data_IF_510223785771
#
_entry.id   IF_510223785771
#
_cell.length_a   1.000
_cell.length_b   1.000
_cell.length_c   1.000
_cell.angle_alpha   90.00
_cell.angle_beta   90.00
_cell.angle_gamma   90.00
#
_symmetry.space_group_name_H-M   'P 1'
#
loop_
_entity.id
_entity.type
_entity.pdbx_description
1 polymer ?
#
# COMPACT_ATOMS: atom_id res chain seq x y z
N UNK A 1 -63.83 48.94 -20.51
CA UNK A 1 -62.66 50.14 -21.07
C UNK A 1 -62.12 48.87 -21.86
N UNK A 2 -61.50 48.86 -23.09
CA UNK A 2 -61.30 50.08 -24.14
C UNK A 2 -60.22 50.39 -24.03
N UNK A 3 -59.03 49.96 -24.98
CA UNK A 3 -58.98 50.35 -25.92
C UNK A 3 -57.71 50.46 -26.26
N UNK A 4 -57.36 48.76 -27.60
CA UNK A 4 -56.79 48.74 -28.91
C UNK A 4 -55.70 50.07 -29.07
N UNK A 5 -54.92 49.81 -29.23
CA UNK A 5 -54.01 50.45 -30.27
C UNK A 5 -52.50 49.56 -30.93
N UNK A 6 -53.09 49.61 -32.65
CA UNK A 6 -52.24 49.25 -33.48
C UNK A 6 -51.32 50.02 -34.22
N UNK A 7 -50.05 48.98 -34.94
CA UNK A 7 -49.18 49.53 -35.63
C UNK A 7 -47.78 49.05 -35.95
N UNK A 8 -47.51 48.31 -36.76
CA UNK A 8 -47.56 48.32 -37.87
C UNK A 8 -45.98 48.65 -38.58
N UNK A 9 -45.21 48.03 -39.74
CA UNK A 9 -43.87 48.08 -40.50
C UNK A 9 -42.82 48.57 -40.10
N UNK A 10 -41.89 48.25 -41.00
CA UNK A 10 -41.55 47.24 -41.81
C UNK A 10 -40.12 46.97 -42.00
N UNK A 11 -39.30 45.68 -42.16
CA UNK A 11 -38.24 45.51 -42.77
C UNK A 11 -37.30 44.87 -41.82
N UNK A 12 -35.98 44.56 -41.82
CA UNK A 12 -35.19 43.96 -42.84
C UNK A 12 -34.17 42.83 -42.97
N UNK A 13 -34.20 41.99 -44.10
CA UNK A 13 -33.51 40.92 -44.72
C UNK A 13 -32.81 39.61 -43.39
N UNK A 14 -32.87 38.59 -43.57
CA UNK A 14 -32.08 37.66 -43.11
C UNK A 14 -30.26 37.76 -43.07
N UNK A 15 -29.67 37.54 -41.87
CA UNK A 15 -27.92 37.54 -42.20
C UNK A 15 -27.61 36.00 -43.00
N UNK A 16 -26.54 35.91 -43.48
CA UNK A 16 -26.05 35.26 -44.37
C UNK A 16 -25.25 33.50 -43.36
N UNK A 17 -26.17 32.86 -43.97
CA UNK A 17 -25.52 31.33 -43.49
C UNK A 17 -24.06 31.12 -44.02
N UNK A 18 -23.51 31.65 -42.91
CA UNK A 18 -21.70 31.29 -43.07
C UNK A 18 -21.00 30.36 -43.12
N UNK A 19 -21.18 29.63 -43.61
CA UNK A 19 -20.76 28.14 -43.47
C UNK A 19 -19.33 28.05 -42.20
N UNK A 20 -20.55 27.54 -41.41
CA UNK A 20 -19.35 27.14 -39.93
C UNK A 20 -18.35 25.62 -40.63
N UNK A 21 -16.75 26.14 -41.16
CA UNK A 21 -15.81 25.88 -41.32
C UNK A 21 -15.68 25.27 -39.79
N UNK A 22 -15.92 23.50 -39.42
CA UNK A 22 -15.95 22.83 -38.73
C UNK A 22 -14.23 22.38 -38.77
N UNK A 23 -13.63 23.40 -37.79
CA UNK A 23 -12.28 23.00 -37.57
C UNK A 23 -12.16 21.36 -36.79
N UNK A 24 -11.51 20.68 -37.64
CA UNK A 24 -11.02 19.21 -36.96
C UNK A 24 -11.02 19.06 -35.69
N UNK A 25 -11.51 19.08 -34.62
CA UNK A 25 -11.22 18.79 -33.31
C UNK A 25 -10.05 17.76 -33.48
N UNK A 26 -8.78 18.27 -33.55
CA UNK A 26 -7.56 17.12 -33.66
C UNK A 26 -7.20 16.60 -32.58
N UNK A 27 -7.83 15.33 -32.54
CA UNK A 27 -8.19 14.74 -30.98
C UNK A 27 -6.84 13.84 -31.04
N UNK A 28 -5.76 14.61 -30.20
CA UNK A 28 -4.38 13.93 -29.93
C UNK A 28 -4.17 13.08 -29.94
N UNK A 29 -4.12 12.23 -31.20
CA UNK A 29 -3.44 10.80 -31.05
C UNK A 29 -2.63 10.32 -30.21
N UNK A 30 -1.35 11.13 -29.78
CA UNK A 30 0.03 10.87 -29.09
C UNK A 30 -0.89 10.64 -27.63
N UNK A 31 -1.54 11.12 -27.32
CA UNK A 31 -2.13 10.41 -25.74
C UNK A 31 -2.80 8.95 -25.38
N UNK A 32 -3.34 8.71 -26.87
CA UNK A 32 -4.21 7.95 -26.70
C UNK A 32 -3.21 6.31 -27.15
N UNK A 33 -1.75 6.71 -27.83
CA UNK A 33 -0.77 5.95 -28.11
C UNK A 33 0.43 5.69 -26.36
N UNK A 34 0.23 6.63 -26.18
CA UNK A 34 1.18 6.82 -24.94
C UNK A 34 -0.25 6.25 -23.63
N UNK A 35 -1.12 6.57 -24.00
CA UNK A 35 -1.75 5.70 -22.05
C UNK A 35 -1.61 4.19 -22.95
N UNK A 36 -1.51 3.68 -23.82
CA UNK A 36 -1.53 1.99 -24.58
C UNK A 36 -0.22 1.61 -24.10
N UNK A 37 0.96 2.45 -24.11
CA UNK A 37 2.39 2.07 -24.36
C UNK A 37 2.39 1.88 -22.23
N UNK A 38 2.10 3.17 -21.53
CA UNK A 38 2.02 3.01 -20.11
C UNK A 38 1.11 1.68 -19.70
N UNK A 39 0.05 1.28 -19.75
CA UNK A 39 -0.43 -0.03 -20.04
C UNK A 39 0.35 -1.19 -20.02
N UNK A 40 0.80 -1.08 -21.15
CA UNK A 40 1.93 -2.18 -21.47
C UNK A 40 2.59 -2.50 -20.01
N UNK A 41 3.55 -1.55 -20.44
CA UNK A 41 4.84 -1.80 -19.21
C UNK A 41 4.32 -1.57 -18.02
N UNK A 42 3.09 -1.43 -17.90
CA UNK A 42 2.27 -1.87 -15.88
C UNK A 42 2.03 -2.89 -16.08
N UNK A 43 1.54 -3.58 -17.15
CA UNK A 43 1.19 -5.41 -17.10
C UNK A 43 2.15 -6.32 -16.74
N UNK A 44 3.32 -5.26 -17.97
CA UNK A 44 4.99 -6.30 -17.96
C UNK A 44 5.73 -6.30 -16.60
N UNK A 45 5.38 -5.02 -15.80
CA UNK A 45 6.26 -4.91 -14.70
C UNK A 45 5.51 -6.06 -13.38
N UNK A 46 4.02 -5.88 -13.48
CA UNK A 46 2.99 -6.82 -12.57
C UNK A 46 3.42 -8.09 -12.80
N UNK A 47 3.82 -8.41 -13.91
CA UNK A 47 3.91 -9.66 -14.19
C UNK A 47 5.38 -10.40 -13.43
N UNK A 48 6.33 -9.80 -13.55
CA UNK A 48 7.52 -9.54 -13.43
C UNK A 48 7.28 -9.31 -11.89
N UNK A 49 6.73 -8.81 -11.16
CA UNK A 49 6.62 -8.39 -9.77
C UNK A 49 5.91 -9.92 -9.14
N UNK A 50 4.74 -10.45 -9.83
CA UNK A 50 4.00 -11.92 -9.36
C UNK A 50 5.27 -12.73 -9.76
N UNK A 51 6.19 -13.03 -10.69
CA UNK A 51 7.29 -14.01 -10.35
C UNK A 51 8.40 -13.88 -9.19
N UNK A 52 8.44 -12.77 -9.27
CA UNK A 52 9.16 -12.05 -7.81
C UNK A 52 8.61 -13.06 -6.32
N UNK A 53 7.50 -12.61 -6.10
CA UNK A 53 6.48 -13.40 -5.27
C UNK A 53 6.10 -14.43 -5.09
N UNK A 54 5.48 -14.89 -6.55
CA UNK A 54 4.62 -16.01 -6.34
C UNK A 54 5.60 -17.52 -7.09
N UNK A 55 6.75 -17.34 -7.95
CA UNK A 55 8.11 -18.11 -8.64
C UNK A 55 8.01 -19.16 -8.03
N UNK A 56 7.91 -20.82 -8.17
CA UNK A 56 8.92 -21.84 -7.03
C UNK A 56 9.87 -21.52 -7.44
N UNK A 57 10.72 -21.26 -8.97
CA UNK A 57 11.93 -21.10 -8.65
C UNK A 57 12.97 -19.92 -8.28
N UNK A 58 12.50 -19.38 -6.96
CA UNK A 58 12.77 -18.38 -6.27
C UNK A 58 14.45 -18.13 -6.31
N UNK A 59 14.76 -17.39 -7.21
CA UNK A 59 16.07 -16.73 -7.10
C UNK A 59 16.65 -15.78 -6.34
N UNK A 60 17.31 -16.17 -5.25
CA UNK A 60 17.29 -14.84 -4.13
C UNK A 60 18.22 -13.83 -4.97
N UNK A 61 19.19 -14.13 -5.70
CA UNK A 61 19.72 -12.87 -6.16
C UNK A 61 19.38 -12.34 -7.37
N UNK A 62 18.21 -12.78 -7.78
CA UNK A 62 17.71 -12.10 -9.08
C UNK A 62 16.88 -10.92 -8.46
N UNK A 63 16.82 -11.02 -7.56
CA UNK A 63 15.19 -10.03 -6.59
C UNK A 63 15.90 -8.57 -7.27
N UNK A 64 17.43 -8.12 -6.52
CA UNK A 64 17.42 -6.21 -6.87
C UNK A 64 17.96 -6.07 -7.89
N UNK A 65 18.11 -7.05 -8.71
CA UNK A 65 18.25 -6.54 -10.37
C UNK A 65 16.87 -6.67 -11.08
N UNK A 66 15.83 -7.43 -10.60
CA UNK A 66 14.58 -7.46 -11.46
C UNK A 66 13.32 -6.50 -10.83
N UNK A 67 14.03 -5.93 -9.39
CA UNK A 67 13.16 -4.69 -8.84
C UNK A 67 13.90 -3.18 -9.21
N UNK A 68 14.96 -3.28 -9.44
CA UNK A 68 15.45 -2.21 -10.00
C UNK A 68 15.06 -2.08 -11.83
N UNK A 69 15.26 -3.26 -12.78
CA UNK A 69 14.91 -3.02 -13.44
C UNK A 69 13.19 -2.47 -13.78
N UNK A 70 11.86 -2.97 -13.02
CA UNK A 70 10.92 -2.35 -13.07
C UNK A 70 10.81 -0.79 -12.62
N UNK A 71 11.93 -0.48 -11.67
CA UNK A 71 11.72 1.01 -11.65
C UNK A 71 12.53 1.56 -12.65
N UNK A 72 13.33 1.18 -13.25
CA UNK A 72 13.44 2.06 -14.55
C UNK A 72 12.32 2.03 -16.02
N UNK A 73 11.62 0.95 -15.56
CA UNK A 73 10.48 0.60 -16.64
C UNK A 73 9.47 1.58 -16.11
N UNK A 74 9.26 2.38 -15.36
CA UNK A 74 8.10 2.92 -14.36
C UNK A 74 8.40 4.06 -13.36
N UNK A 75 7.73 4.94 -13.49
CA UNK A 75 8.20 6.15 -12.46
C UNK A 75 7.71 5.72 -10.72
N UNK A 76 8.61 6.49 -10.12
CA UNK A 76 8.79 5.91 -8.95
C UNK A 76 7.50 5.69 -8.08
N UNK A 77 6.79 6.90 -8.32
CA UNK A 77 5.15 7.26 -7.92
C UNK A 77 4.25 5.84 -8.62
N UNK A 78 4.82 5.91 -9.84
CA UNK A 78 3.66 4.65 -10.34
C UNK A 78 4.15 2.97 -9.72
N UNK A 79 5.09 2.90 -9.47
CA UNK A 79 5.96 1.39 -8.85
C UNK A 79 5.59 2.03 -7.02
N UNK A 80 5.27 2.98 -6.81
CA UNK A 80 4.84 3.17 -5.45
C UNK A 80 3.26 2.93 -5.37
N UNK A 81 2.73 3.17 -6.43
CA UNK A 81 1.14 2.99 -6.42
C UNK A 81 1.16 1.45 -6.96
N UNK A 82 1.19 0.91 -7.48
CA UNK A 82 1.66 -0.53 -7.43
C UNK A 82 1.38 -1.44 -6.64
N UNK A 83 2.42 -1.24 -5.92
CA UNK A 83 3.25 -2.40 -4.86
C UNK A 83 1.69 -2.41 -3.39
N UNK A 84 1.48 -1.00 -3.71
CA UNK A 84 0.28 -0.69 -2.76
C UNK A 84 -1.03 -1.11 -2.89
N UNK A 85 -1.55 -1.80 -4.19
CA UNK A 85 -2.66 -2.24 -4.50
C UNK A 85 -2.81 -3.57 -5.18
N UNK A 86 -4.21 -4.05 -4.75
CA UNK A 86 -4.60 -5.64 -4.87
C UNK A 86 -4.44 -6.13 -6.16
N UNK A 87 -2.89 -5.78 -6.78
CA UNK A 87 -2.90 -6.51 -8.49
C UNK A 87 -2.52 -7.90 -8.42
N UNK A 88 -2.60 -8.85 -6.81
CA UNK A 88 -1.91 -10.23 -7.22
C UNK A 88 -3.27 -11.18 -6.13
N UNK A 89 -4.43 -11.68 -6.75
CA UNK A 89 -4.94 -12.44 -5.69
C UNK A 89 -6.18 -11.53 -5.07
N UNK A 90 -6.04 -10.55 -5.10
CA UNK A 90 -7.38 -9.91 -4.31
C UNK A 90 -6.23 -9.22 -2.61
N UNK A 91 -4.67 -9.51 -2.99
CA UNK A 91 -3.69 -8.49 -2.13
C UNK A 91 -2.49 -8.38 -2.44
N UNK A 92 -1.96 -7.55 -1.93
CA UNK A 92 -0.54 -6.75 -2.12
C UNK A 92 0.74 -7.65 -2.94
N UNK A 93 1.40 -7.43 -3.66
CA UNK A 93 2.93 -7.73 -4.02
C UNK A 93 3.82 -7.80 -2.30
N UNK A 94 2.96 -7.16 -1.25
CA UNK A 94 3.78 -6.76 0.18
C UNK A 94 3.46 -8.24 0.96
N UNK A 95 1.78 -8.75 0.66
CA UNK A 95 1.74 -9.31 1.38
C UNK A 95 1.94 -10.84 0.88
N UNK A 96 2.08 -11.62 -0.62
CA UNK A 96 2.74 -12.37 -1.13
C UNK A 96 3.87 -12.48 -0.87
N UNK A 97 4.74 -11.65 -1.09
CA UNK A 97 6.28 -11.66 -0.64
C UNK A 97 6.53 -12.34 0.94
N UNK A 98 5.22 -11.85 2.12
CA UNK A 98 5.49 -12.54 3.64
C UNK A 98 4.99 -13.99 3.14
N UNK A 99 3.76 -13.93 2.69
CA UNK A 99 3.22 -15.53 2.48
C UNK A 99 4.27 -16.58 2.31
N UNK A 100 5.10 -16.08 1.36
CA UNK A 100 6.23 -17.29 0.06
C UNK A 100 7.41 -16.94 0.78
N UNK A 101 7.41 -16.04 2.07
CA UNK A 101 8.94 -16.55 2.86
C UNK A 101 10.06 -15.82 2.31
N UNK A 102 9.77 -14.17 1.27
CA UNK A 102 10.83 -13.49 0.71
C UNK A 102 11.03 -11.89 1.13
N UNK A 103 11.66 -12.11 2.47
CA UNK A 103 12.23 -10.93 2.90
C UNK A 103 12.72 -9.76 1.99
N UNK A 104 13.50 -10.32 1.44
CA UNK A 104 14.35 -9.53 0.69
C UNK A 104 13.65 -8.93 -0.04
N UNK A 105 12.26 -9.29 -0.82
CA UNK A 105 11.79 -8.58 -1.71
C UNK A 105 11.03 -8.04 -1.52
N UNK A 106 10.09 -8.30 0.27
CA UNK A 106 9.56 -7.54 0.95
C UNK A 106 10.01 -5.93 0.96
N UNK A 107 11.67 -6.00 1.72
CA UNK A 107 12.68 -4.87 1.78
C UNK A 107 13.03 -4.03 0.66
N UNK A 108 12.95 -4.89 -0.57
CA UNK A 108 13.26 -4.07 -1.76
C UNK A 108 12.34 -2.99 -2.10
N UNK A 109 11.12 -3.93 -2.03
CA UNK A 109 9.59 -3.28 -2.50
C UNK A 109 9.61 -1.78 -1.64
N UNK A 110 9.98 -1.95 0.07
CA UNK A 110 9.77 -1.21 0.64
C UNK A 110 10.64 0.13 0.36
N UNK A 111 11.65 -0.14 -0.54
CA UNK A 111 12.66 1.18 -0.79
C UNK A 111 11.70 2.13 -1.41
N UNK A 112 10.91 2.04 -2.36
CA UNK A 112 9.79 2.24 -3.42
C UNK A 112 8.54 2.62 -3.00
N UNK A 113 8.12 2.25 -1.88
CA UNK A 113 6.87 2.63 -1.60
C UNK A 113 7.34 4.40 -0.38
N UNK A 114 7.31 5.26 -1.06
CA UNK A 114 6.60 6.55 -0.30
C UNK A 114 5.66 6.31 0.61
N UNK A 115 5.39 6.32 1.77
CA UNK A 115 4.49 6.78 2.43
C UNK A 115 3.43 5.48 2.94
N UNK A 116 3.22 4.35 3.59
CA UNK A 116 2.74 3.47 3.70
C UNK A 116 1.24 4.07 4.17
N UNK A 117 0.08 3.26 3.76
CA UNK A 117 -1.41 3.30 3.97
C UNK A 117 -1.90 2.65 5.49
N UNK A 118 -2.69 2.72 5.88
CA UNK A 118 -3.26 1.96 6.89
C UNK A 118 -3.86 0.58 6.36
N UNK A 119 -4.60 0.90 5.40
CA UNK A 119 -4.65 -0.01 4.24
C UNK A 119 -3.70 -1.38 4.00
N UNK A 120 -2.42 -0.89 3.74
CA UNK A 120 -1.00 -2.04 3.45
C UNK A 120 -0.71 -2.78 4.27
N UNK A 121 -0.68 -2.00 5.71
CA UNK A 121 -0.76 -2.20 6.81
C UNK A 121 -1.85 -3.58 7.39
N UNK A 122 -2.61 -3.20 7.36
CA UNK A 122 -3.81 -4.27 7.60
C UNK A 122 -3.42 -5.63 6.75
N UNK A 123 -3.24 -5.26 5.60
CA UNK A 123 -3.06 -6.74 4.27
C UNK A 123 -1.73 -7.70 4.71
N UNK A 124 -0.73 -6.47 5.19
CA UNK A 124 0.47 -7.22 5.79
C UNK A 124 0.24 -8.17 7.21
N UNK A 125 -0.79 -7.76 7.51
CA UNK A 125 -0.73 -7.93 9.31
C UNK A 125 -2.13 -9.44 9.60
N UNK A 126 -2.82 -9.50 7.79
CA UNK A 126 -3.02 -10.89 7.92
C UNK A 126 -2.44 -11.55 6.95
N UNK A 127 -1.10 -11.49 6.69
CA UNK A 127 0.23 -11.85 6.09
C UNK A 127 0.91 -12.57 6.99
N UNK A 128 1.34 -11.74 8.33
CA UNK A 128 1.77 -12.37 9.28
C UNK A 128 0.94 -13.18 10.44
N UNK A 129 -0.15 -13.28 9.96
CA UNK A 129 -1.13 -13.69 11.06
C UNK A 129 -1.52 -15.40 10.16
N UNK A 130 -1.22 -15.33 9.13
CA UNK A 130 -1.15 -16.49 8.14
C UNK A 130 0.18 -17.21 8.12
N UNK A 131 0.96 -16.65 8.31
CA UNK A 131 1.79 -17.29 8.50
C UNK A 131 3.05 -17.73 9.85
N UNK A 132 1.68 -17.43 10.71
CA UNK A 132 2.62 -17.50 11.92
C UNK A 132 3.37 -16.43 12.52
N UNK A 133 3.82 -15.67 11.44
CA UNK A 133 5.40 -14.88 11.97
C UNK A 133 5.07 -13.79 12.63
N UNK A 134 5.58 -13.60 13.99
CA UNK A 134 5.74 -12.37 14.87
C UNK A 134 6.63 -12.04 15.06
N UNK A 135 8.15 -12.18 14.05
CA UNK A 135 8.84 -11.95 14.22
C UNK A 135 8.99 -10.75 13.14
N UNK A 136 8.30 -11.17 11.84
CA UNK A 136 7.98 -9.89 10.20
C UNK A 136 6.99 -9.18 11.14
N UNK A 137 5.47 -9.38 11.74
CA UNK A 137 4.75 -8.90 12.41
C UNK A 137 5.39 -7.47 13.41
N UNK A 138 6.49 -8.05 14.45
CA UNK A 138 7.31 -7.53 15.23
C UNK A 138 8.19 -6.12 14.52
N UNK A 139 8.76 -6.42 13.05
CA UNK A 139 9.44 -5.80 12.16
C UNK A 139 8.61 -4.63 12.17
N UNK A 140 7.65 -5.12 11.04
CA UNK A 140 6.77 -4.27 10.82
C UNK A 140 5.67 -3.38 11.90
N UNK A 141 5.61 -3.50 13.03
CA UNK A 141 4.65 -2.84 13.40
C UNK A 141 6.04 -2.01 14.47
N UNK A 142 6.99 -2.45 14.44
CA UNK A 142 8.13 -1.14 15.11
C UNK A 142 8.98 -0.35 13.73
N UNK A 143 8.67 -0.70 12.62
CA UNK A 143 8.95 0.17 11.72
C UNK A 143 10.32 0.35 11.46
N UNK A 144 11.22 -0.92 11.18
CA UNK A 144 12.33 -0.22 10.66
C UNK A 144 12.50 -0.07 9.13
N UNK A 145 11.57 0.64 8.49
CA UNK A 145 11.62 1.28 7.15
C UNK A 145 11.66 2.47 7.08
N UNK A 146 11.63 3.87 8.36
CA UNK A 146 12.12 5.06 8.32
C UNK A 146 12.27 5.15 9.79
N UNK A 147 12.06 5.23 10.93
CA UNK A 147 12.57 5.76 12.38
C UNK A 147 12.42 4.86 13.24
N UNK A 148 13.16 4.98 13.84
CA UNK A 148 13.53 4.63 15.27
C UNK A 148 13.49 5.32 16.34
N UNK A 149 13.76 6.97 16.01
CA UNK A 149 13.46 7.58 16.83
C UNK A 149 12.36 8.01 17.35
N UNK A 150 11.31 8.17 17.20
CA UNK A 150 9.63 8.51 17.20
C UNK A 150 9.14 7.80 17.88
N UNK A 151 9.89 6.12 18.71
CA UNK A 151 9.17 5.17 19.44
C UNK A 151 9.74 5.48 20.83
N UNK A 152 10.53 6.40 21.27
CA UNK A 152 11.75 6.06 22.36
C UNK A 152 10.31 7.14 23.74
N UNK A 153 9.53 6.42 24.28
CA UNK A 153 8.76 6.70 25.09
C UNK A 153 9.73 6.85 26.27
N UNK A 154 9.61 8.13 27.37
CA UNK A 154 10.63 9.20 27.89
C UNK A 154 12.30 8.18 27.71
N UNK A 155 12.73 8.29 26.42
CA UNK A 155 14.25 7.62 26.44
C UNK A 155 14.55 6.42 26.11
N UNK A 156 13.71 5.75 26.56
CA UNK A 156 13.40 3.64 26.46
C UNK A 156 13.47 3.34 25.07
N UNK A 157 14.05 2.40 25.07
CA UNK A 157 14.13 1.30 24.25
C UNK A 157 12.59 0.77 24.18
N UNK A 158 11.86 0.10 23.13
CA UNK A 158 10.62 -0.21 22.98
C UNK A 158 10.47 -1.59 24.24
N UNK A 159 9.28 -1.63 23.91
CA UNK A 159 9.28 -3.14 25.08
C UNK A 159 9.30 -4.30 24.27
N UNK A 160 9.19 -5.32 24.96
CA UNK A 160 9.62 -6.77 24.12
C UNK A 160 8.93 -7.64 24.57
N UNK A 161 8.26 -8.29 23.31
CA UNK A 161 6.74 -9.42 23.46
C UNK A 161 7.77 -10.58 22.92
N UNK A 162 8.15 -11.92 23.17
CA UNK A 162 8.33 -12.87 22.96
C UNK A 162 7.16 -14.03 22.95
N UNK A 163 6.76 -14.68 21.73
CA UNK A 163 5.60 -15.84 21.92
C UNK A 163 6.84 -17.20 21.90
N UNK A 164 6.39 -18.23 22.13
CA UNK A 164 6.75 -19.62 22.61
C UNK A 164 6.55 -20.27 22.14
N UNK A 165 6.21 -21.37 21.33
CA UNK A 165 5.40 -21.94 20.62
C UNK A 165 5.90 -23.50 21.89
N UNK A 166 5.23 -23.75 22.64
CA UNK A 166 5.58 -24.24 23.55
C UNK A 166 4.60 -26.34 23.07
N UNK A 167 4.20 -26.11 22.81
CA UNK A 167 3.53 -28.04 21.92
C UNK A 167 2.85 -27.94 20.70
N UNK A 168 3.07 -28.34 19.54
CA UNK A 168 2.34 -27.87 18.12
C UNK A 168 1.11 -28.92 17.95
N UNK A 169 0.81 -30.01 18.46
CA UNK A 169 -0.46 -30.09 18.07
C UNK A 169 -1.71 -29.66 19.17
N UNK A 170 -1.39 -28.61 20.38
CA UNK A 170 -2.22 -28.17 20.90
C UNK A 170 -2.64 -26.68 20.68
N UNK A 171 -1.96 -26.26 19.85
CA UNK A 171 -1.09 -24.56 19.48
C UNK A 171 -1.40 -23.70 20.70
N UNK A 172 -0.69 -24.48 21.81
CA UNK A 172 0.04 -23.83 23.18
C UNK A 172 1.17 -23.26 22.77
N UNK A 173 1.18 -21.78 23.07
CA UNK A 173 1.90 -20.82 22.98
C UNK A 173 2.30 -20.36 24.51
N UNK A 174 3.21 -19.81 25.19
CA UNK A 174 4.04 -19.31 26.15
C UNK A 174 3.84 -17.55 25.82
N UNK A 175 3.55 -16.60 26.49
CA UNK A 175 4.10 -14.83 25.66
C UNK A 175 4.81 -14.43 27.17
N UNK A 176 5.70 -13.76 26.54
CA UNK A 176 6.75 -12.81 28.13
C UNK A 176 6.89 -11.89 27.51
N UNK A 177 6.65 -11.11 28.66
CA UNK A 177 6.27 -9.16 28.11
C UNK A 177 7.21 -8.77 29.11
N UNK A 178 8.30 -7.97 28.75
CA UNK A 178 9.21 -7.26 28.94
C UNK A 178 9.01 -5.85 28.77
N UNK A 179 8.51 -5.09 29.67
CA UNK A 179 7.57 -4.01 29.87
C UNK A 179 9.01 -3.15 30.56
N UNK A 180 9.26 -2.39 29.63
CA UNK A 180 10.59 -1.15 30.10
C UNK A 180 9.64 0.07 31.00
N UNK A 181 10.61 0.11 31.97
CA UNK A 181 10.01 1.34 33.35
C UNK A 181 8.70 1.50 33.34
N UNK A 182 7.94 0.15 33.41
CA UNK A 182 6.69 -0.25 33.87
C UNK A 182 6.13 0.94 35.11
N UNK A 183 6.79 0.77 36.13
CA UNK A 183 6.00 1.07 37.40
C UNK A 183 6.33 3.03 36.90
N UNK A 184 7.43 3.74 36.32
CA UNK A 184 7.04 4.81 35.80
C UNK A 184 6.01 5.04 34.96
N UNK A 185 6.24 4.48 33.56
CA UNK A 185 4.67 4.76 32.71
C UNK A 185 3.48 4.32 33.25
N UNK A 186 3.65 3.68 34.28
CA UNK A 186 1.62 3.46 34.82
C UNK A 186 1.71 4.65 35.82
N UNK A 187 2.75 5.07 36.49
CA UNK A 187 2.51 6.26 37.02
C UNK A 187 2.35 7.99 36.32
N UNK A 188 2.64 7.99 34.81
CA UNK A 188 2.53 8.92 33.88
C UNK A 188 0.64 9.09 33.31
N UNK A 189 0.14 9.50 33.97
CA UNK A 189 -1.22 10.35 33.59
C UNK A 189 -1.93 9.93 31.87
N UNK A 190 -0.63 9.86 31.42
CA UNK A 190 -0.94 9.22 29.45
C UNK A 190 -0.71 7.87 29.40
N UNK A 191 -0.46 7.07 30.46
CA UNK A 191 -0.28 5.76 29.92
C UNK A 191 -1.10 4.78 30.54
N UNK A 192 -2.44 5.64 30.28
CA UNK A 192 -4.02 4.92 31.36
C UNK A 192 -4.12 3.31 30.78
N UNK A 193 -3.57 3.21 29.88
CA UNK A 193 -3.71 1.37 29.29
C UNK A 193 -2.24 1.28 28.37
N UNK A 194 -1.44 -0.06 28.98
CA UNK A 194 -0.39 -0.50 28.07
C UNK A 194 -0.82 -2.04 26.63
N UNK A 195 -1.15 -1.56 25.91
CA UNK A 195 -1.19 -2.51 24.37
C UNK A 195 -0.71 -3.03 23.95
N UNK A 196 -0.52 -4.30 24.82
CA UNK A 196 0.53 -5.46 24.04
C UNK A 196 -0.43 -5.96 22.73
N UNK A 197 0.37 -6.18 21.45
CA UNK A 197 -0.28 -7.00 20.53
C UNK A 197 0.93 -7.95 19.69
N UNK A 198 0.66 -8.95 19.44
CA UNK A 198 1.43 -9.97 19.00
C UNK A 198 0.49 -10.97 17.95
N UNK A 199 1.43 -11.64 17.40
CA UNK A 199 0.90 -13.38 16.60
C UNK A 199 1.11 -14.37 17.04
N UNK A 200 0.42 -15.29 17.33
CA UNK A 200 0.39 -16.79 17.96
C UNK A 200 -0.95 -17.26 17.57
N UNK A 201 -0.76 -18.65 16.94
CA UNK A 201 -1.51 -20.20 16.76
C UNK A 201 -1.89 -19.22 15.83
N UNK A 202 -1.71 -18.75 14.79
CA UNK A 202 -2.55 -18.12 13.54
C UNK A 202 -3.55 -16.91 14.01
N UNK A 203 -3.62 -16.19 15.03
CA UNK A 203 -3.85 -15.26 14.93
C UNK A 203 -3.59 -14.17 16.02
N UNK A 204 -3.98 -12.78 15.60
CA UNK A 204 -3.51 -11.88 16.67
C UNK A 204 -4.23 -11.43 17.47
N UNK A 205 -3.36 -11.56 19.01
CA UNK A 205 -4.29 -10.85 20.08
C UNK A 205 -3.59 -10.06 20.31
N UNK A 206 -4.42 -9.47 21.72
CA UNK A 206 -4.46 -8.05 22.34
C UNK A 206 -4.49 -8.15 23.97
N UNK A 207 -3.76 -7.91 24.23
CA UNK A 207 -3.84 -7.25 25.70
C UNK A 207 -3.72 -5.91 26.11
N UNK A 208 -4.26 -5.34 27.11
CA UNK A 208 -4.87 -4.09 27.35
C UNK A 208 -4.21 -3.51 28.60
#
# INVERSE_FOLDING_TARGET
>A
MATDSKVADDSSTPPSYDTILASPIQCDQSSVFSFRRMKKKRTAVLSRIRDIVLAPDFILSSVVPNVNACAAALSATELSKLLKQLNIEGHTALYWAIVNNRPQALWTFFKFISGTSPFVFSDLRIACMITNDYTMFKELRFGNLSDRRSRCFLGCLPDEVQVHTCNEPTNQFDVVFQIRMFQKRLRTATAKSLRFEFVAGGRIWWLR
#
